data_IF_570048630792
#
_entry.id   IF_570048630792
#
_cell.length_a   1.000
_cell.length_b   1.000
_cell.length_c   1.000
_cell.angle_alpha   90.00
_cell.angle_beta   90.00
_cell.angle_gamma   90.00
#
_symmetry.space_group_name_H-M   'P 1'
#
loop_
_entity.id
_entity.type
_entity.pdbx_description
1 polymer ?
#
# COMPACT_ATOMS: atom_id res chain seq x y z
N UNK A 1 22.43 -9.84 3.44
CA UNK A 1 21.18 -10.54 4.54
C UNK A 1 20.42 -10.96 3.59
N UNK A 2 20.01 -11.89 4.01
CA UNK A 2 18.49 -12.72 3.93
C UNK A 2 17.51 -11.69 4.24
N UNK A 3 16.49 -11.33 3.96
CA UNK A 3 15.28 -10.79 4.06
C UNK A 3 14.15 -11.84 4.54
N UNK A 4 13.46 -11.87 5.81
CA UNK A 4 12.62 -12.69 6.17
C UNK A 4 11.48 -13.00 5.28
N UNK A 5 11.25 -14.49 5.31
CA UNK A 5 10.51 -14.94 4.38
C UNK A 5 9.10 -13.91 4.59
N UNK A 6 8.01 -13.93 3.40
CA UNK A 6 6.95 -12.85 3.65
C UNK A 6 5.74 -14.02 3.19
N UNK A 7 5.39 -14.38 4.80
CA UNK A 7 4.59 -15.90 5.01
C UNK A 7 2.75 -15.08 4.36
N UNK A 8 2.31 -15.64 3.99
CA UNK A 8 0.84 -15.93 3.23
C UNK A 8 -0.06 -16.83 3.69
N UNK A 9 -1.08 -16.30 4.64
CA UNK A 9 -2.12 -17.31 5.49
C UNK A 9 -3.04 -16.49 5.39
N UNK A 10 -4.54 -17.15 5.32
CA UNK A 10 -5.72 -16.55 5.66
C UNK A 10 -5.76 -16.07 7.29
N UNK A 11 -6.62 -14.62 6.89
CA UNK A 11 -6.80 -13.78 8.19
C UNK A 11 -5.64 -13.13 8.22
N UNK A 12 -4.34 -13.21 7.86
CA UNK A 12 -3.09 -12.35 7.95
C UNK A 12 -3.30 -11.00 8.07
N UNK A 13 -2.87 -10.06 8.88
CA UNK A 13 -2.78 -8.79 8.71
C UNK A 13 -1.06 -8.20 8.54
N UNK A 14 -1.19 -7.26 7.49
CA UNK A 14 -0.07 -7.12 7.23
C UNK A 14 0.12 -5.44 7.52
N UNK A 15 1.23 -4.98 7.94
CA UNK A 15 1.78 -3.49 7.58
C UNK A 15 2.41 -3.52 6.50
N UNK A 16 1.52 -2.58 5.49
CA UNK A 16 2.77 -2.50 4.13
C UNK A 16 2.88 -0.49 4.32
N UNK A 17 4.25 -1.18 3.70
CA UNK A 17 4.88 0.54 3.86
C UNK A 17 5.78 0.93 2.54
N UNK A 18 4.56 2.15 2.06
CA UNK A 18 5.62 2.84 0.95
C UNK A 18 6.57 3.61 1.26
N UNK A 19 7.63 4.27 0.47
CA UNK A 19 8.87 5.20 0.27
C UNK A 19 9.36 5.40 -1.12
N UNK A 20 9.16 6.55 -1.08
CA UNK A 20 9.79 7.18 -2.14
C UNK A 20 11.41 6.80 -2.35
N UNK A 21 11.78 6.99 -3.36
CA UNK A 21 13.40 6.35 -4.24
C UNK A 21 13.51 7.85 -3.39
N UNK A 22 15.19 7.75 -2.57
CA UNK A 22 16.01 8.35 -1.70
C UNK A 22 15.14 8.92 -0.83
N UNK A 23 14.21 8.63 -0.44
CA UNK A 23 13.44 9.51 0.50
C UNK A 23 12.70 10.40 0.18
N UNK A 24 12.62 11.04 -1.36
CA UNK A 24 11.64 11.49 -1.86
C UNK A 24 10.24 11.87 -1.71
N UNK A 25 9.49 12.53 -1.87
CA UNK A 25 7.70 12.61 -1.84
C UNK A 25 7.56 11.25 -2.54
N UNK A 26 6.67 11.08 -2.75
CA UNK A 26 6.26 9.80 -3.20
C UNK A 26 4.78 10.23 -4.11
N UNK A 27 4.38 11.82 -3.97
CA UNK A 27 3.35 12.34 -4.54
C UNK A 27 4.04 13.62 -4.93
N UNK A 28 4.25 14.40 -5.97
CA UNK A 28 4.67 15.26 -6.41
C UNK A 28 3.71 16.56 -6.42
N UNK A 29 2.58 15.74 -6.56
CA UNK A 29 1.41 16.60 -6.03
C UNK A 29 0.49 16.45 -5.65
N UNK A 30 -0.79 17.42 -4.86
CA UNK A 30 -1.84 16.43 -4.44
C UNK A 30 -3.33 15.78 -5.28
N UNK A 31 -2.88 16.23 -6.87
CA UNK A 31 -3.99 15.37 -7.77
C UNK A 31 -2.88 13.59 -7.71
N UNK A 32 -1.59 13.49 -7.71
CA UNK A 32 -1.07 12.33 -7.79
C UNK A 32 -1.63 11.74 -6.60
N UNK A 33 -1.71 12.22 -5.37
CA UNK A 33 -2.54 12.03 -4.17
C UNK A 33 -3.99 11.03 -4.29
N UNK A 34 -4.80 12.09 -4.85
CA UNK A 34 -6.30 11.49 -4.97
C UNK A 34 -6.06 10.55 -6.41
N UNK A 35 -5.31 10.47 -7.18
CA UNK A 35 -5.47 9.53 -7.68
C UNK A 35 -4.60 7.85 -7.41
N UNK A 36 -3.85 8.16 -6.52
CA UNK A 36 -3.80 7.02 -5.68
C UNK A 36 -4.80 6.44 -4.80
N UNK A 37 -5.47 7.10 -4.01
CA UNK A 37 -6.41 6.86 -3.21
C UNK A 37 -7.45 6.67 -4.01
N UNK A 38 -7.94 6.85 -5.13
CA UNK A 38 -9.02 6.00 -6.27
C UNK A 38 -8.77 4.83 -6.79
N UNK A 39 -7.16 4.90 -7.03
CA UNK A 39 -6.88 3.17 -7.32
C UNK A 39 -6.55 2.09 -6.21
N UNK A 40 -6.66 2.38 -5.34
CA UNK A 40 -6.53 1.65 -3.79
C UNK A 40 -7.57 1.40 -3.21
N UNK A 41 -8.95 2.52 -3.43
CA UNK A 41 -10.20 2.00 -3.19
C UNK A 41 -10.86 1.35 -4.18
N UNK A 42 -10.70 1.16 -5.48
CA UNK A 42 -10.54 0.46 -6.56
C UNK A 42 -9.82 -0.91 -6.60
N UNK A 43 -8.70 -1.10 -5.80
CA UNK A 43 -7.79 -2.33 -5.69
C UNK A 43 -8.93 -3.00 -4.41
N UNK A 44 -9.23 -2.47 -3.60
CA UNK A 44 -10.30 -3.09 -2.15
C UNK A 44 -11.53 -3.64 -2.85
N UNK A 45 -12.30 -2.98 -3.54
CA UNK A 45 -13.40 -3.61 -4.34
C UNK A 45 -13.21 -4.88 -5.04
N UNK A 46 -11.86 -4.46 -5.76
CA UNK A 46 -11.75 -5.70 -6.43
C UNK A 46 -10.54 -7.32 -6.47
N UNK A 47 -10.17 -6.90 -5.06
CA UNK A 47 -9.45 -7.98 -4.27
C UNK A 47 -10.37 -8.54 -3.01
N UNK A 48 -10.90 -7.67 -3.01
CA UNK A 48 -11.28 -7.72 -1.21
C UNK A 48 -10.55 -7.35 -0.33
N UNK A 49 -9.66 -6.25 -0.40
CA UNK A 49 -8.80 -5.64 1.14
C UNK A 49 -9.42 -5.05 1.93
N UNK A 50 -8.90 -5.40 2.70
CA UNK A 50 -9.72 -4.36 4.09
C UNK A 50 -8.40 -4.00 4.61
N UNK A 51 -8.80 -2.44 4.61
CA UNK A 51 -7.58 -1.15 5.30
C UNK A 51 -8.36 -1.08 6.82
N UNK A 52 -7.17 -1.20 7.94
CA UNK A 52 -7.50 -0.90 8.77
C UNK A 52 -6.93 0.62 9.45
N UNK A 53 -6.16 1.06 8.64
CA UNK A 53 -5.42 1.83 9.12
C UNK A 53 -4.63 2.38 7.17
N UNK A 54 -4.73 3.60 7.24
CA UNK A 54 -3.46 4.22 6.47
C UNK A 54 -3.65 5.89 6.89
#
# INVERSE_FOLDING_TARGET
MSRPLRLEFAGALYHVTSRGNERKAIYLNETDYQVFLELVAQVCERFNWVIHAY
#
